data_IF_909960109131
#
_entry.id   IF_909960109131
#
_cell.length_a   1.000
_cell.length_b   1.000
_cell.length_c   1.000
_cell.angle_alpha   90.00
_cell.angle_beta   90.00
_cell.angle_gamma   90.00
#
_symmetry.space_group_name_H-M   'P 1'
#
loop_
_entity.id
_entity.type
_entity.pdbx_description
1 polymer ?
#
# COMPACT_ATOMS: atom_id res chain seq x y z
N UNK A 1 8.95 11.00 0.25
CA UNK A 1 8.80 10.85 1.52
C UNK A 1 7.03 10.30 1.47
N UNK A 2 6.82 9.07 1.78
CA UNK A 2 5.72 8.60 2.04
C UNK A 2 4.75 7.92 3.17
N UNK A 3 4.29 8.43 3.76
CA UNK A 3 3.72 7.55 4.98
C UNK A 3 2.29 6.69 4.68
N UNK A 4 2.25 5.57 5.33
CA UNK A 4 1.21 4.87 4.59
C UNK A 4 0.73 4.34 6.17
N UNK A 5 -0.82 4.81 6.20
CA UNK A 5 -1.60 4.08 7.57
C UNK A 5 -2.24 2.47 7.25
N UNK A 6 -2.76 1.80 8.03
CA UNK A 6 -3.86 0.64 8.34
C UNK A 6 -4.69 0.95 9.42
N UNK A 7 -5.84 -0.42 9.13
CA UNK A 7 -6.97 -0.04 10.15
C UNK A 7 -5.92 -0.53 11.63
N UNK A 8 -5.06 -1.29 11.61
CA UNK A 8 -4.36 -1.88 13.26
C UNK A 8 -3.61 -0.80 13.80
N UNK A 9 -2.89 -0.01 12.63
CA UNK A 9 -2.58 1.05 13.13
C UNK A 9 -2.88 2.32 13.51
N UNK A 10 -3.84 2.87 13.41
CA UNK A 10 -5.02 3.72 13.42
C UNK A 10 -5.80 3.03 14.91
N UNK A 11 -6.55 2.03 14.82
CA UNK A 11 -7.10 1.37 15.83
C UNK A 11 -5.89 1.19 17.34
N UNK A 12 -4.38 1.54 16.99
CA UNK A 12 -3.50 1.39 17.72
C UNK A 12 -3.26 2.70 18.74
N UNK A 13 -3.55 3.77 17.62
CA UNK A 13 -3.03 4.88 18.03
C UNK A 13 -4.67 5.45 18.93
N UNK A 14 -5.47 4.97 19.19
CA UNK A 14 -6.97 5.20 19.51
C UNK A 14 -7.06 6.64 19.20
N UNK A 15 -6.85 7.01 18.23
CA UNK A 15 -7.36 8.13 17.43
C UNK A 15 -8.05 8.22 15.95
N UNK A 16 -9.01 8.98 15.89
CA UNK A 16 -9.55 8.88 14.62
C UNK A 16 -8.95 9.31 13.49
N UNK A 17 -9.28 9.07 12.11
CA UNK A 17 -8.06 9.74 10.94
C UNK A 17 -8.24 10.75 10.75
N UNK A 18 -9.42 11.90 11.09
CA UNK A 18 -10.06 13.34 10.94
C UNK A 18 -8.72 14.35 11.65
N UNK A 19 -8.07 13.50 12.82
CA UNK A 19 -6.89 14.19 13.85
C UNK A 19 -5.54 14.04 13.02
N UNK A 20 -5.46 12.39 12.85
CA UNK A 20 -4.49 11.31 12.94
C UNK A 20 -3.67 12.01 11.73
N UNK A 21 -4.25 12.09 10.19
CA UNK A 21 -4.15 12.32 8.63
C UNK A 21 -3.52 14.39 9.08
N UNK A 22 -4.06 15.36 9.05
CA UNK A 22 -3.40 16.38 9.56
C UNK A 22 -2.09 16.52 10.48
N UNK A 23 -2.35 15.50 11.19
CA UNK A 23 -0.90 15.55 11.88
C UNK A 23 0.08 14.71 11.42
N UNK A 24 -0.47 13.69 10.90
CA UNK A 24 0.98 12.68 9.83
C UNK A 24 1.41 13.64 9.03
N UNK A 25 0.89 14.50 7.96
CA UNK A 25 0.82 15.75 6.49
C UNK A 25 1.97 16.93 7.55
N UNK A 26 1.77 17.18 8.39
CA UNK A 26 2.37 18.26 9.14
C UNK A 26 4.06 17.47 9.54
N UNK A 27 4.06 16.61 10.39
CA UNK A 27 4.81 15.52 10.53
C UNK A 27 6.02 15.30 9.31
N UNK A 28 5.21 15.08 8.34
CA UNK A 28 5.83 15.35 6.72
C UNK A 28 6.63 16.24 6.34
N UNK A 29 6.27 17.44 6.69
CA UNK A 29 6.30 18.69 6.64
C UNK A 29 5.70 19.36 5.18
N UNK A 30 5.08 18.60 5.20
CA UNK A 30 4.26 19.10 3.72
C UNK A 30 4.34 18.66 2.81
N UNK A 31 4.78 17.64 2.60
CA UNK A 31 5.66 16.90 1.49
C UNK A 31 5.58 15.87 1.50
N UNK A 32 5.23 14.96 0.16
CA UNK A 32 5.08 13.40 0.10
C UNK A 32 3.65 13.21 0.12
N UNK A 33 3.27 11.81 0.07
CA UNK A 33 1.99 11.81 0.09
C UNK A 33 1.55 10.61 1.16
N UNK A 34 0.34 11.05 1.41
CA UNK A 34 -0.82 9.98 2.64
C UNK A 34 -0.99 9.02 2.04
N UNK A 35 -0.93 7.73 2.63
CA UNK A 35 -2.26 6.56 2.09
C UNK A 35 -2.86 5.99 3.48
N UNK A 36 -4.04 6.12 3.16
CA UNK A 36 -5.15 5.24 4.48
C UNK A 36 -6.02 4.78 3.82
N UNK A 37 -6.71 3.65 4.17
CA UNK A 37 -7.40 3.00 4.10
C UNK A 37 -8.96 2.95 4.23
N UNK A 38 -10.03 2.31 3.15
CA UNK A 38 -11.25 2.41 3.44
C UNK A 38 -11.28 0.96 4.43
N UNK A 39 -12.60 1.42 4.87
CA UNK A 39 -13.12 0.18 5.62
C UNK A 39 -14.55 -0.36 5.48
N UNK A 40 -14.85 0.00 4.28
CA UNK A 40 -16.17 -0.83 3.98
C UNK A 40 -16.20 -1.56 3.35
N UNK A 41 -16.78 -2.68 3.09
CA UNK A 41 -16.93 -3.90 2.27
C UNK A 41 -17.47 -3.99 0.66
N UNK A 42 -18.16 -3.03 0.34
CA UNK A 42 -18.99 -3.26 -0.73
C UNK A 42 -18.39 -2.23 -1.48
N UNK A 43 -18.23 -2.13 -2.73
CA UNK A 43 -17.20 -0.93 -3.88
C UNK A 43 -18.21 0.08 -3.67
N UNK A 44 -19.38 1.11 -3.39
CA UNK A 44 -20.36 1.87 -3.45
C UNK A 44 -19.46 2.49 -1.62
N UNK A 45 -19.46 1.72 -0.75
CA UNK A 45 -19.13 1.86 0.55
C UNK A 45 -17.65 2.29 0.48
N UNK A 46 -16.75 1.74 0.29
CA UNK A 46 -15.32 2.22 -0.51
C UNK A 46 -14.96 3.39 -1.34
N UNK A 47 -16.06 3.68 -1.96
CA UNK A 47 -16.15 5.14 -2.54
C UNK A 47 -16.25 6.16 -1.95
N UNK A 48 -17.46 5.91 -1.36
CA UNK A 48 -18.17 6.89 0.01
C UNK A 48 -16.59 7.44 0.82
N UNK A 49 -15.93 6.24 1.21
CA UNK A 49 -15.18 6.36 2.41
C UNK A 49 -14.18 7.15 1.34
N UNK A 50 -13.08 6.75 0.48
CA UNK A 50 -12.48 7.12 -0.42
C UNK A 50 -12.70 9.11 -0.35
N UNK A 51 -14.28 9.51 -0.49
CA UNK A 51 -14.46 10.61 -1.30
C UNK A 51 -14.35 11.04 0.70
N UNK A 52 -14.48 10.43 1.97
CA UNK A 52 -14.28 11.14 3.28
C UNK A 52 -12.84 11.37 3.47
N UNK A 53 -11.78 10.65 2.76
CA UNK A 53 -10.27 10.67 3.37
C UNK A 53 -10.41 11.91 2.01
N UNK A 54 -10.58 11.93 1.09
CA UNK A 54 -9.99 13.26 0.18
C UNK A 54 -10.45 14.50 0.83
N UNK A 55 -11.88 14.76 1.70
CA UNK A 55 -12.11 15.53 1.99
C UNK A 55 -11.12 16.23 3.11
N UNK A 56 -10.49 15.23 4.28
CA UNK A 56 -9.37 15.24 5.41
C UNK A 56 -8.34 15.67 4.47
N UNK A 57 -7.81 14.94 3.63
CA UNK A 57 -6.48 15.70 2.65
C UNK A 57 -6.80 15.19 1.04
N UNK A 58 -6.52 16.08 0.42
CA UNK A 58 -7.06 16.30 -0.81
C UNK A 58 -5.85 15.51 -1.85
N UNK A 59 -4.65 15.15 -1.71
CA UNK A 59 -3.78 14.38 -2.23
C UNK A 59 -3.82 12.88 -1.69
N UNK A 60 -4.72 12.75 -0.81
CA UNK A 60 -4.45 11.26 -0.60
C UNK A 60 -4.16 9.78 -0.83
N UNK A 61 -3.54 9.21 -1.45
CA UNK A 61 -3.54 7.98 -1.79
C UNK A 61 -4.44 7.19 -1.04
N UNK A 62 -5.50 6.27 -1.65
CA UNK A 62 -6.92 5.87 -1.05
C UNK A 62 -6.28 4.36 -1.03
N UNK A 63 -6.15 3.43 -0.49
CA UNK A 63 -5.99 2.24 0.18
C UNK A 63 -7.54 1.17 -0.11
N UNK A 64 -7.16 0.42 -1.20
CA UNK A 64 -8.41 -0.57 -1.42
C UNK A 64 -8.20 -2.01 -1.73
N UNK A 65 -8.55 -2.43 -0.49
CA UNK A 65 -8.22 -4.55 -0.57
C UNK A 65 -8.57 -4.92 -1.77
N UNK A 66 -7.54 -5.73 -2.34
CA UNK A 66 -7.93 -6.39 -3.93
C UNK A 66 -8.78 -7.20 -3.93
N UNK A 67 -10.22 -7.16 -3.61
CA UNK A 67 -11.69 -8.32 -3.71
C UNK A 67 -12.24 -7.79 -4.84
N UNK A 68 -13.31 -8.34 -5.29
CA UNK A 68 -13.96 -8.15 -6.21
C UNK A 68 -14.86 -6.99 -6.29
N UNK A 69 -15.02 -6.60 -4.68
CA UNK A 69 -15.46 -5.34 -4.37
C UNK A 69 -14.60 -4.11 -4.49
N UNK A 70 -13.75 -4.51 -4.46
CA UNK A 70 -12.27 -3.53 -4.30
C UNK A 70 -12.12 -3.38 -5.64
N UNK A 71 -11.63 -3.94 -6.84
CA UNK A 71 -11.72 -3.98 -8.05
C UNK A 71 -12.79 -3.01 -8.61
N UNK A 72 -13.90 -3.12 -8.47
CA UNK A 72 -15.12 -2.31 -9.01
C UNK A 72 -14.67 -1.27 -8.29
N UNK A 73 -14.27 -0.81 -7.15
CA UNK A 73 -14.35 0.56 -6.28
C UNK A 73 -12.77 0.97 -7.08
N UNK A 74 -11.89 0.41 -7.06
CA UNK A 74 -10.86 0.91 -7.71
C UNK A 74 -10.92 1.75 -9.05
N UNK A 75 -11.76 0.75 -9.99
CA UNK A 75 -12.10 1.46 -11.45
C UNK A 75 -13.20 2.48 -11.32
N UNK A 76 -14.31 2.66 -10.40
CA UNK A 76 -14.64 4.14 -9.60
C UNK A 76 -14.17 5.15 -9.19
N UNK A 77 -13.14 4.84 -8.76
CA UNK A 77 -12.40 5.84 -8.17
C UNK A 77 -11.29 6.53 -9.35
N UNK A 78 -10.84 5.67 -10.09
CA UNK A 78 -10.21 5.96 -11.23
C UNK A 78 -10.76 6.81 -12.30
N UNK A 79 -11.96 6.77 -12.47
CA UNK A 79 -12.91 7.67 -13.35
C UNK A 79 -13.17 9.07 -12.44
N UNK A 80 -13.34 9.13 -10.92
CA UNK A 80 -13.17 9.89 -10.06
C UNK A 80 -11.92 11.08 -10.62
N UNK A 81 -10.91 10.17 -10.57
CA UNK A 81 -9.20 10.87 -10.54
C UNK A 81 -8.69 10.83 -9.38
N UNK A 82 -9.50 9.94 -8.21
CA UNK A 82 -8.53 9.43 -7.21
C UNK A 82 -7.95 8.48 -7.27
N UNK A 83 -6.81 8.67 -6.78
CA UNK A 83 -5.50 7.57 -6.83
C UNK A 83 -5.83 6.69 -5.87
N UNK A 84 -5.36 5.61 -6.19
CA UNK A 84 -5.45 4.10 -5.26
C UNK A 84 -4.24 3.38 -5.47
N UNK A 85 -4.35 2.52 -4.23
CA UNK A 85 -3.13 1.65 -4.11
C UNK A 85 -4.20 0.13 -3.58
N UNK A 86 -3.91 -0.57 -4.52
CA UNK A 86 -4.55 -1.78 -3.96
C UNK A 86 -3.19 -2.53 -2.98
N UNK A 87 -4.17 -3.29 -1.98
CA UNK A 87 -3.94 -3.77 -1.07
C UNK A 87 -4.10 -4.94 -0.56
N UNK A 88 -3.55 -5.28 0.54
CA UNK A 88 -3.55 -7.23 0.88
C UNK A 88 -3.77 -8.27 -0.12
N UNK A 89 -2.32 -7.76 -1.17
CA UNK A 89 -2.06 -8.44 -2.69
C UNK A 89 -1.31 -9.65 -2.21
N UNK A 90 -1.38 -11.03 -1.90
CA UNK A 90 -1.10 -12.28 -1.93
C UNK A 90 -0.44 -13.40 -2.89
N UNK A 91 -0.10 -12.57 -4.27
CA UNK A 91 -0.22 -13.18 -5.46
C UNK A 91 -0.26 -12.05 -6.84
N UNK A 92 0.82 -12.22 -7.45
CA UNK A 92 0.82 -11.29 -8.60
C UNK A 92 -0.03 -11.02 -9.82
N UNK A 93 -0.70 -12.27 -9.86
CA UNK A 93 -2.11 -12.16 -10.73
C UNK A 93 -3.12 -11.45 -10.31
N UNK A 94 -3.28 -11.46 -8.70
CA UNK A 94 -4.16 -10.83 -7.53
C UNK A 94 -3.59 -9.25 -7.86
N UNK A 95 -2.61 -8.64 -7.72
CA UNK A 95 -1.75 -7.39 -8.08
C UNK A 95 -2.25 -6.67 -9.41
N UNK A 96 -1.89 -7.77 -10.27
CA UNK A 96 -2.02 -7.31 -12.27
C UNK A 96 -3.46 -6.69 -12.33
N UNK A 97 -4.73 -7.63 -11.36
CA UNK A 97 -5.53 -7.04 -11.73
C UNK A 97 -6.80 -6.13 -11.12
N UNK A 98 -5.77 -5.12 -9.74
CA UNK A 98 -5.22 -3.83 -9.24
C UNK A 98 -5.20 -3.13 -10.56
N UNK A 99 -4.00 -3.16 -10.91
CA UNK A 99 -3.00 -2.47 -11.72
C UNK A 99 -3.91 -1.70 -12.84
N UNK A 100 -5.01 -3.51 -13.65
CA UNK A 100 -5.81 -3.28 -14.38
C UNK A 100 -6.82 -2.53 -14.54
N UNK A 101 -7.26 -2.68 -12.91
CA UNK A 101 -8.84 -1.50 -12.86
C UNK A 101 -8.31 -0.54 -12.64
N UNK A 102 -7.42 0.00 -12.18
CA UNK A 102 -6.78 1.35 -12.31
C UNK A 102 -5.57 1.85 -11.37
N UNK A 103 -5.37 1.01 -10.47
CA UNK A 103 -4.31 1.11 -9.55
C UNK A 103 -2.99 1.98 -9.36
N UNK A 104 -2.91 3.11 -8.88
CA UNK A 104 -1.53 4.11 -9.06
C UNK A 104 -0.35 2.97 -8.52
N UNK A 105 -0.93 2.49 -7.22
CA UNK A 105 0.25 1.05 -6.73
C UNK A 105 -0.77 0.61 -6.48
N UNK A 106 0.23 -1.34 -6.27
CA UNK A 106 -0.19 -2.34 -5.89
C UNK A 106 1.20 -2.56 -4.56
N UNK A 107 0.24 -3.22 -3.64
CA UNK A 107 1.15 -3.29 -2.48
C UNK A 107 1.34 -4.77 -2.12
N UNK A 108 2.08 -5.92 -2.80
CA UNK A 108 2.04 -7.31 -1.84
C UNK A 108 2.70 -7.60 -0.84
N UNK A 109 2.20 -8.25 0.47
CA UNK A 109 2.37 -8.74 1.53
C UNK A 109 3.61 -9.44 1.64
N UNK A 110 4.49 -9.22 1.52
CA UNK A 110 6.16 -10.14 1.44
C UNK A 110 5.95 -11.29 2.70
N UNK A 111 6.21 -10.79 3.49
CA UNK A 111 6.51 -11.45 5.24
C UNK A 111 4.80 -12.32 5.41
N UNK A 112 3.68 -11.93 4.92
CA UNK A 112 2.32 -12.69 4.87
C UNK A 112 2.22 -13.38 4.09
N UNK A 113 2.75 -13.38 2.89
CA UNK A 113 2.71 -14.58 1.80
C UNK A 113 4.15 -15.44 2.35
N UNK A 114 5.06 -15.36 2.91
CA UNK A 114 5.96 -16.34 3.48
C UNK A 114 5.36 -17.43 4.41
N UNK A 115 5.04 -16.55 5.16
CA UNK A 115 4.07 -16.90 6.76
C UNK A 115 2.75 -18.10 6.17
N UNK A 116 2.54 -17.97 5.42
CA UNK A 116 1.50 -18.52 4.42
C UNK A 116 2.36 -20.20 3.60
N UNK A 117 3.80 -20.03 3.45
CA UNK A 117 3.84 -20.65 2.97
C UNK A 117 4.22 -20.73 1.32
N UNK A 118 3.88 -19.35 0.58
CA UNK A 118 4.52 -19.06 -0.27
C UNK A 118 5.75 -18.41 -0.46
N UNK A 119 6.03 -17.56 -1.40
CA UNK A 119 7.53 -16.83 -1.83
C UNK A 119 7.16 -15.19 -2.19
N UNK A 120 7.20 -15.13 -1.04
CA UNK A 120 6.77 -13.21 -1.12
C UNK A 120 7.69 -12.46 -1.59
N UNK A 121 8.84 -12.53 -2.02
CA UNK A 121 9.96 -11.85 -2.87
C UNK A 121 9.58 -12.66 -4.35
N UNK A 122 9.39 -13.50 -4.40
CA UNK A 122 9.17 -13.92 -6.28
C UNK A 122 7.70 -13.38 -6.24
N UNK A 123 6.70 -13.40 -5.83
CA UNK A 123 5.57 -12.93 -6.09
C UNK A 123 5.74 -11.37 -6.03
N UNK A 124 7.00 -10.41 -5.80
CA UNK A 124 7.34 -9.32 -5.88
C UNK A 124 7.91 -9.21 -7.15
N UNK A 125 8.76 -10.10 -7.41
CA UNK A 125 9.29 -10.35 -9.18
C UNK A 125 8.56 -10.59 -9.91
N UNK A 126 7.50 -11.22 -10.28
CA UNK A 126 6.44 -11.64 -11.12
C UNK A 126 5.37 -10.66 -10.93
N UNK A 127 5.31 -9.51 -10.13
CA UNK A 127 4.56 -8.66 -10.17
C UNK A 127 5.04 -7.10 -10.82
N UNK A 128 6.23 -7.28 -10.32
CA UNK A 128 7.14 -6.24 -11.39
C UNK A 128 7.25 -6.50 -12.85
N UNK A 129 7.43 -7.55 -13.25
CA UNK A 129 7.91 -8.07 -14.45
C UNK A 129 6.06 -8.16 -15.48
N UNK A 130 4.83 -8.74 -14.92
CA UNK A 130 3.48 -8.26 -15.12
C UNK A 130 3.15 -6.71 -15.47
N UNK A 131 3.78 -5.87 -14.34
CA UNK A 131 3.39 -4.55 -14.74
C UNK A 131 4.39 -3.82 -15.27
N UNK A 132 5.40 -4.33 -15.61
CA UNK A 132 5.60 -3.47 -16.75
C UNK A 132 5.69 -4.21 -18.16
N UNK A 133 5.09 -5.20 -18.66
CA UNK A 133 4.72 -5.59 -19.96
C UNK A 133 2.98 -5.22 -19.53
N UNK A 134 2.76 -4.73 -19.12
CA UNK A 134 0.97 -4.66 -19.23
C UNK A 134 -0.01 -3.52 -18.24
N UNK A 135 0.90 -3.27 -17.89
CA UNK A 135 0.16 -1.95 -16.83
C UNK A 135 1.68 -0.92 -16.28
N UNK A 136 2.30 -0.11 -17.24
CA UNK A 136 3.64 0.31 -16.57
C UNK A 136 3.04 1.20 -16.14
N UNK A 137 1.49 1.98 -16.53
CA UNK A 137 1.73 3.75 -15.52
C UNK A 137 1.60 2.76 -13.50
N UNK A 138 1.32 1.82 -13.06
CA UNK A 138 1.19 1.03 -11.93
C UNK A 138 2.81 0.97 -11.24
N UNK A 139 2.67 1.13 -10.41
CA UNK A 139 3.96 1.05 -9.69
C UNK A 139 3.64 -0.23 -8.28
N UNK A 140 4.79 -0.94 -8.07
CA UNK A 140 5.13 -1.55 -6.98
C UNK A 140 5.48 -0.74 -5.54
N UNK A 141 4.19 -1.08 -4.63
CA UNK A 141 4.85 -0.68 -3.00
C UNK A 141 4.79 -1.56 -2.04
N UNK A 142 6.01 -2.77 -2.12
CA UNK A 142 6.01 -3.31 -1.43
C UNK A 142 5.75 -3.50 -0.10
N UNK A 143 4.80 -4.64 1.21
CA UNK A 143 4.83 -4.32 2.22
C UNK A 143 4.82 -5.36 2.92
N UNK A 144 4.80 -4.92 4.33
CA UNK A 144 4.74 -6.63 5.55
C UNK A 144 5.81 -6.84 5.63
N UNK A 145 6.85 -6.67 6.35
CA UNK A 145 8.36 -6.98 5.81
C UNK A 145 7.97 -7.03 7.43
N UNK A 146 9.48 -7.99 8.36
CA UNK A 146 10.10 -8.90 9.29
C UNK A 146 11.22 -8.71 9.86
N UNK A 147 12.12 -8.51 8.30
CA UNK A 147 13.74 -8.40 8.57
C UNK A 147 14.14 -7.00 7.16
N UNK A 148 15.48 -6.88 7.91
CA UNK A 148 15.71 -5.64 6.63
C UNK A 148 16.04 -6.54 5.34
N UNK A 149 16.23 -8.04 4.88
CA UNK A 149 16.65 -9.21 3.99
C UNK A 149 15.45 -8.94 3.21
N UNK A 150 14.08 -9.17 3.47
CA UNK A 150 12.97 -9.01 2.89
C UNK A 150 12.78 -7.80 1.74
N UNK A 151 13.12 -6.78 2.80
CA UNK A 151 13.28 -5.32 1.91
C UNK A 151 14.33 -4.93 1.39
N UNK A 152 15.58 -5.51 1.03
CA UNK A 152 16.28 -5.28 0.61
C UNK A 152 16.23 -6.01 -0.79
N UNK A 153 15.45 -6.69 -0.77
CA UNK A 153 15.90 -8.02 -1.71
C UNK A 153 14.43 -7.74 -2.71
N UNK A 154 13.23 -7.04 -2.02
CA UNK A 154 12.41 -6.29 -2.97
C UNK A 154 12.94 -5.08 -3.59
N UNK A 155 13.94 -4.43 -3.52
CA UNK A 155 14.45 -3.75 -3.88
C UNK A 155 15.35 -4.09 -5.11
N UNK A 156 16.08 -5.11 -4.86
CA UNK A 156 16.45 -5.77 -5.91
C UNK A 156 16.14 -6.20 -6.89
N UNK A 157 15.04 -7.04 -6.55
CA UNK A 157 13.84 -7.13 -7.60
C UNK A 157 13.39 -6.11 -8.20
N UNK A 158 13.99 -5.14 -8.25
CA UNK A 158 13.25 -4.05 -9.17
C UNK A 158 12.24 -2.89 -8.68
N UNK A 159 11.24 -3.38 -7.41
CA UNK A 159 10.44 -2.26 -6.56
C UNK A 159 10.80 -0.97 -6.44
N UNK A 160 9.83 -0.44 -6.70
CA UNK A 160 10.51 1.34 -7.21
C UNK A 160 9.75 1.79 -5.50
N UNK A 161 8.89 1.15 -4.63
CA UNK A 161 8.82 1.63 -3.58
C UNK A 161 8.47 0.33 -2.33
N UNK A 162 9.22 0.71 -1.10
CA UNK A 162 8.61 -0.14 0.08
C UNK A 162 7.81 0.40 1.25
N UNK A 163 7.34 -0.28 2.31
CA UNK A 163 6.84 0.40 3.11
C UNK A 163 7.28 0.08 4.58
N UNK A 164 8.17 0.19 5.14
CA UNK A 164 9.04 -0.27 6.44
C UNK A 164 8.23 0.13 7.54
N UNK A 165 7.97 -0.60 8.66
CA UNK A 165 7.55 -0.89 10.51
C UNK A 165 8.68 -0.24 10.69
N UNK A 166 8.58 0.76 11.82
CA UNK A 166 9.38 1.50 12.46
C UNK A 166 10.77 0.33 12.66
N UNK A 167 10.20 -0.75 13.19
CA UNK A 167 11.42 -2.15 13.83
C UNK A 167 12.46 -2.19 12.97
N UNK A 168 11.59 -2.71 11.77
CA UNK A 168 12.46 -3.11 10.62
C UNK A 168 13.88 -2.08 9.90
N UNK A 169 13.00 -0.29 10.05
CA UNK A 169 13.61 0.53 9.70
C UNK A 169 14.63 0.75 10.85
N UNK A 170 15.22 0.92 12.46
CA UNK A 170 15.69 0.46 13.10
C UNK A 170 16.86 -0.66 13.02
N UNK A 171 16.45 -1.81 12.64
CA UNK A 171 17.40 -3.07 12.30
C UNK A 171 17.98 -2.73 11.12
N UNK A 172 17.74 -2.14 10.10
CA UNK A 172 18.81 -1.85 9.10
C UNK A 172 19.83 -0.24 9.64
N UNK A 173 19.27 0.35 10.46
CA UNK A 173 20.56 1.06 11.10
C UNK A 173 21.07 0.99 11.63
N UNK A 174 21.06 -0.35 12.55
CA UNK A 174 21.53 -1.39 14.01
C UNK A 174 22.50 -2.04 13.21
N UNK A 175 23.89 -1.83 14.00
CA UNK A 175 24.76 -2.56 14.20
C UNK A 175 24.71 -3.85 15.17
N UNK A 176 24.78 -5.07 15.06
CA UNK A 176 25.27 -5.89 15.98
C UNK A 176 26.57 -5.52 17.36
N UNK A 177 27.50 -5.00 17.19
CA UNK A 177 28.41 -4.84 17.72
C UNK A 177 28.38 -2.92 18.35
N UNK A 178 28.05 -2.39 18.52
CA UNK A 178 27.45 -0.92 19.07
C UNK A 178 26.40 -0.94 20.03
#
# INVERSE_FOLDING_TARGET
>A
FRSTTNPSIVAAGKQTLDVLLPQLQEAMGGQGRLFAQVMATTAEGMVSDARKLRAIIADIVVKVPVTAEGLTAIKLLKEEGIPTLGTAVYGAAQGLLAALAGAEYVAPYVNRVDAQGGDGIQTVVELQQLLSLHAPQSKVLAASFKTPRQALDCLLAGCEAITLPLDVAQQMLGTPAV
#
